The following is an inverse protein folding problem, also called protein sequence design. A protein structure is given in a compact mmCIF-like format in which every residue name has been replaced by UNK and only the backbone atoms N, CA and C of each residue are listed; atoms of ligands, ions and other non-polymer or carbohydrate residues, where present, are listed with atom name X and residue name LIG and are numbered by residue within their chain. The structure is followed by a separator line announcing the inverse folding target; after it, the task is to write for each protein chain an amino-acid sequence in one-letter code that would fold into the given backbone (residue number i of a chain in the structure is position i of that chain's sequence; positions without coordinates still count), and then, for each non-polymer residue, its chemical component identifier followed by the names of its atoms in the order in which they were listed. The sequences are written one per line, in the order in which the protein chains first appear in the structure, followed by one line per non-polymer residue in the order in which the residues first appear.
data_IF_165338855402
#
_entry.id   IF_165338855402
#
_cell.length_a   1.000
_cell.length_b   1.000
_cell.length_c   1.000
_cell.angle_alpha   90.00
_cell.angle_beta   90.00
_cell.angle_gamma   90.00
#
_symmetry.space_group_name_H-M   'P 1'
#
loop_
_entity.id
_entity.type
_entity.pdbx_description
1 polymer ?
#
# COMPACT_ATOMS: atom_id res chain seq x y z
N UNK A 1 -2.15 -16.07 -16.87
CA UNK A 1 -1.50 -15.11 -15.54
C UNK A 1 -1.69 -16.96 -14.44
N UNK A 2 -0.53 -17.44 -13.89
CA UNK A 2 -0.06 -18.42 -12.67
C UNK A 2 -0.78 -18.08 -11.62
N UNK A 3 -1.59 -19.30 -11.26
CA UNK A 3 -2.38 -19.13 -9.91
C UNK A 3 -1.48 -19.05 -9.02
N UNK A 4 -1.93 -19.26 -7.56
CA UNK A 4 -0.89 -18.80 -6.33
C UNK A 4 -0.68 -20.22 -6.05
N UNK A 5 -0.69 -21.33 -6.26
CA UNK A 5 -0.43 -22.49 -6.36
C UNK A 5 0.91 -22.44 -6.97
N UNK A 6 0.74 -22.16 -8.18
CA UNK A 6 1.95 -21.73 -9.21
C UNK A 6 3.13 -21.05 -8.62
N UNK A 7 2.91 -19.96 -8.17
CA UNK A 7 4.01 -19.45 -7.50
C UNK A 7 4.30 -19.62 -6.43
N UNK A 8 3.70 -20.43 -5.14
CA UNK A 8 4.21 -20.94 -3.96
C UNK A 8 5.16 -22.02 -4.79
N UNK A 9 4.48 -22.75 -5.58
CA UNK A 9 5.65 -24.02 -6.22
C UNK A 9 7.14 -23.01 -6.44
N UNK A 10 7.19 -21.83 -7.41
CA UNK A 10 8.42 -21.19 -7.51
C UNK A 10 9.25 -20.73 -6.72
N UNK A 11 8.38 -20.50 -5.66
CA UNK A 11 9.01 -20.23 -4.37
C UNK A 11 9.82 -21.34 -3.25
N UNK A 12 8.97 -22.03 -3.53
CA UNK A 12 9.74 -23.20 -2.66
C UNK A 12 10.43 -24.01 -3.41
N UNK A 13 10.77 -24.24 -4.83
CA UNK A 13 11.66 -24.60 -5.88
C UNK A 13 13.08 -23.40 -5.23
N UNK A 14 12.81 -22.42 -4.94
CA UNK A 14 14.15 -21.48 -4.96
C UNK A 14 14.63 -21.12 -3.15
N UNK A 15 13.64 -21.59 -2.76
CA UNK A 15 14.13 -21.07 -1.14
C UNK A 15 15.06 -21.96 -0.51
N UNK A 16 15.67 -23.23 -1.05
CA UNK A 16 16.87 -24.22 -0.59
C UNK A 16 18.17 -23.42 -0.91
N UNK A 17 17.89 -22.43 -2.49
CA UNK A 17 18.89 -21.92 -3.10
C UNK A 17 19.33 -20.52 -2.88
N UNK A 18 18.26 -19.69 -2.44
CA UNK A 18 18.24 -18.26 -1.87
C UNK A 18 16.97 -18.08 -1.20
N UNK A 19 17.67 -17.30 0.29
CA UNK A 19 16.95 -16.60 1.20
C UNK A 19 15.95 -15.38 0.46
N UNK A 20 16.11 -15.04 -0.31
CA UNK A 20 14.93 -14.27 -0.73
C UNK A 20 14.42 -14.10 -1.82
N UNK A 21 14.14 -15.71 -2.05
CA UNK A 21 13.36 -16.51 -3.41
C UNK A 21 11.59 -15.08 -3.38
N UNK A 22 11.32 -15.17 -2.51
CA UNK A 22 10.32 -13.89 -2.87
C UNK A 22 10.42 -12.59 -3.30
N UNK A 23 11.18 -12.39 -2.47
CA UNK A 23 11.54 -11.09 -3.67
C UNK A 23 11.97 -11.24 -5.71
N UNK A 24 12.51 -12.44 -5.46
CA UNK A 24 12.91 -12.78 -7.27
C UNK A 24 11.64 -12.89 -7.58
N UNK A 25 11.03 -13.49 -7.00
CA UNK A 25 9.58 -14.38 -7.51
C UNK A 25 8.75 -12.72 -7.41
N UNK A 26 8.41 -11.49 -6.69
CA UNK A 26 7.80 -10.66 -6.84
C UNK A 26 8.47 -10.09 -8.04
N UNK A 27 9.66 -9.48 -7.90
CA UNK A 27 10.17 -9.03 -9.41
C UNK A 27 10.23 -9.61 -10.49
N UNK A 28 10.40 -10.72 -10.61
CA UNK A 28 9.80 -11.40 -11.88
C UNK A 28 8.47 -11.05 -12.76
N UNK A 29 7.34 -10.98 -11.49
CA UNK A 29 6.76 -10.80 -11.90
C UNK A 29 5.76 -9.42 -12.03
N UNK A 30 6.12 -8.44 -11.25
CA UNK A 30 6.44 -6.78 -11.30
C UNK A 30 7.13 -6.29 -12.93
N UNK A 31 8.26 -7.03 -13.18
CA UNK A 31 8.75 -6.90 -14.80
C UNK A 31 7.80 -7.34 -15.76
N UNK A 32 7.24 -8.70 -15.70
CA UNK A 32 6.17 -9.20 -16.82
C UNK A 32 5.33 -7.78 -16.54
N UNK A 33 4.59 -7.19 -15.42
CA UNK A 33 3.25 -6.76 -15.38
C UNK A 33 4.24 -5.27 -16.27
N UNK A 34 5.09 -4.73 -15.94
CA UNK A 34 5.99 -4.03 -16.48
C UNK A 34 5.99 -3.74 -18.20
N UNK A 35 6.41 -4.89 -18.89
CA UNK A 35 6.85 -4.97 -20.11
C UNK A 35 5.22 -5.39 -20.77
N UNK A 36 4.26 -6.20 -20.45
CA UNK A 36 2.79 -6.02 -20.59
C UNK A 36 2.29 -4.71 -20.82
N UNK A 37 2.44 -3.78 -19.81
CA UNK A 37 1.57 -2.21 -19.25
C UNK A 37 2.38 -0.91 -20.22
N UNK A 38 3.96 -1.36 -20.73
CA UNK A 38 4.64 -0.32 -20.88
C UNK A 38 4.53 0.99 -19.58
N UNK A 39 4.32 0.81 -18.24
CA UNK A 39 4.49 1.61 -16.93
C UNK A 39 5.23 1.30 -16.19
N UNK A 40 5.81 2.33 -15.50
CA UNK A 40 6.67 1.81 -14.08
C UNK A 40 5.76 1.10 -13.38
N UNK A 41 6.71 0.44 -12.61
CA UNK A 41 5.37 -0.60 -11.59
C UNK A 41 6.38 0.15 -10.44
N UNK A 42 5.26 0.64 -9.15
CA UNK A 42 5.77 0.71 -7.90
C UNK A 42 5.21 -0.20 -7.32
N UNK A 43 5.43 -1.10 -6.09
CA UNK A 43 4.84 -1.80 -4.98
C UNK A 43 5.32 -1.23 -4.17
N UNK A 44 3.95 -0.96 -3.18
CA UNK A 44 3.91 -0.37 -1.73
C UNK A 44 2.91 -0.94 -1.11
N UNK A 45 3.31 -1.93 -0.31
CA UNK A 45 2.21 -2.63 0.61
C UNK A 45 3.07 -3.77 1.82
N UNK A 46 2.24 -3.45 2.99
CA UNK A 46 2.86 -3.83 4.54
C UNK A 46 1.68 -5.40 4.85
N UNK A 47 2.64 -6.07 5.57
CA UNK A 47 2.11 -7.16 6.28
C UNK A 47 0.76 -7.05 7.42
N UNK A 48 0.11 -6.04 7.34
CA UNK A 48 -1.14 -5.63 8.19
C UNK A 48 -2.11 -6.34 8.69
N UNK A 49 -2.39 -7.79 7.42
CA UNK A 49 -3.81 -9.17 7.76
C UNK A 49 -3.06 -9.71 8.75
N UNK A 50 -2.06 -9.94 8.76
CA UNK A 50 -1.22 -10.89 9.48
C UNK A 50 0.06 -10.30 10.16
N UNK A 51 0.36 -9.21 10.70
CA UNK A 51 1.67 -9.17 11.31
C UNK A 51 1.93 -10.08 11.73
N UNK A 52 3.69 -10.38 11.81
CA UNK A 52 4.26 -10.83 13.07
C UNK A 52 3.95 -10.90 14.05
N UNK A 53 3.82 -11.30 15.67
CA UNK A 53 4.15 -11.33 16.51
C UNK A 53 4.72 -10.12 17.34
N UNK A 54 4.39 -9.30 17.70
CA UNK A 54 5.41 -8.14 18.53
C UNK A 54 6.19 -7.30 17.35
N UNK A 55 5.47 -6.82 16.20
CA UNK A 55 5.78 -6.08 15.43
C UNK A 55 4.88 -5.03 16.11
N UNK A 56 5.45 -3.66 15.81
CA UNK A 56 4.68 -2.05 16.42
C UNK A 56 3.59 -1.86 15.38
N UNK A 57 2.59 -1.87 15.34
CA UNK A 57 1.72 -1.33 14.38
C UNK A 57 2.00 -0.67 13.33
N UNK A 58 2.91 0.71 13.88
CA UNK A 58 3.42 1.92 13.24
C UNK A 58 4.46 1.48 12.15
N UNK A 59 5.24 0.74 12.09
CA UNK A 59 6.00 0.13 11.35
C UNK A 59 5.51 -0.97 10.22
N UNK A 60 4.14 -0.91 10.14
CA UNK A 60 3.51 -1.50 9.02
C UNK A 60 2.26 -0.67 8.61
N UNK A 61 1.86 0.95 9.01
CA UNK A 61 1.30 1.25 9.07
C UNK A 61 2.50 2.73 7.51
N UNK A 62 1.58 3.53 7.01
CA UNK A 62 2.50 4.39 6.31
C UNK A 62 2.50 5.30 7.22
N UNK A 63 4.06 6.02 7.07
CA UNK A 63 4.38 6.94 7.79
C UNK A 63 5.26 7.44 6.90
N UNK A 64 6.37 9.05 7.69
CA UNK A 64 7.16 10.39 6.83
C UNK A 64 7.78 9.27 6.62
N UNK A 65 8.49 8.49 7.03
CA UNK A 65 9.83 7.60 6.32
C UNK A 65 9.59 6.97 5.06
N UNK A 66 8.37 6.35 5.09
CA UNK A 66 7.76 5.99 3.72
C UNK A 66 7.90 6.83 2.48
N UNK A 67 8.06 8.28 3.01
CA UNK A 67 8.29 9.18 1.48
C UNK A 67 9.95 9.31 1.01
N UNK A 68 10.50 9.07 2.05
CA UNK A 68 11.96 8.66 1.77
C UNK A 68 11.92 7.11 0.67
N UNK A 69 11.85 6.57 1.05
CA UNK A 69 11.67 5.09 0.74
C UNK A 69 10.99 5.37 -0.71
N UNK A 70 9.99 5.74 -1.22
CA UNK A 70 9.22 6.23 -2.31
C UNK A 70 10.54 7.16 -3.36
N UNK A 71 10.86 8.05 -2.28
CA UNK A 71 12.15 8.99 -3.61
C UNK A 71 13.12 8.02 -3.78
N UNK A 72 13.47 7.11 -2.97
CA UNK A 72 14.61 6.14 -3.52
C UNK A 72 13.90 5.34 -4.69
N UNK A 73 13.00 4.86 -4.39
CA UNK A 73 12.47 3.61 -5.55
C UNK A 73 12.14 4.57 -6.91
N UNK A 74 11.51 5.75 -6.51
CA UNK A 74 11.36 6.45 -8.48
C UNK A 74 12.44 7.18 -8.74
N UNK A 75 13.84 7.01 -8.12
CA UNK A 75 15.08 7.57 -8.65
C UNK A 75 15.40 6.66 -9.94
N UNK A 76 15.73 7.38 -11.01
CA UNK A 76 16.14 7.36 -12.09
C UNK A 76 15.10 6.75 -13.03
N UNK A 77 13.86 6.87 -12.78
CA UNK A 77 12.79 6.13 -13.44
C UNK A 77 12.39 7.67 -14.52
N UNK A 78 12.03 7.65 -15.65
CA UNK A 78 11.90 8.72 -16.83
C UNK A 78 10.80 8.49 -17.33
N UNK A 79 9.91 7.49 -17.18
CA UNK A 79 8.24 6.84 -17.41
C UNK A 79 7.45 7.75 -16.71
N UNK A 80 6.54 8.17 -17.61
CA UNK A 80 5.48 8.96 -17.60
C UNK A 80 4.39 8.49 -16.89
N UNK A 81 4.52 7.33 -16.81
CA UNK A 81 3.19 6.55 -15.80
C UNK A 81 3.24 5.90 -15.25
N UNK A 82 2.46 5.51 -14.24
CA UNK A 82 3.03 4.18 -13.31
C UNK A 82 1.87 3.74 -12.68
N UNK A 83 1.89 2.11 -12.51
CA UNK A 83 1.27 1.45 -11.76
C UNK A 83 1.64 0.94 -10.42
N UNK A 84 0.89 1.94 -9.38
CA UNK A 84 1.15 2.02 -7.53
C UNK A 84 -0.10 0.86 -7.69
N UNK A 85 0.89 -0.15 -7.18
CA UNK A 85 0.19 -1.41 -6.37
C UNK A 85 0.52 -0.96 -5.17
N UNK A 86 -0.82 -1.37 -4.46
CA UNK A 86 -0.98 -0.48 -3.22
C UNK A 86 -2.16 -1.30 -2.31
N UNK A 87 -1.07 -1.88 -0.93
CA UNK A 87 -2.02 -2.77 -0.15
C UNK A 87 -1.73 -2.53 1.58
N UNK A 88 -2.58 -1.67 1.82
CA UNK A 88 -1.97 -0.91 2.94
C UNK A 88 -3.16 -0.50 3.60
N UNK A 89 -3.13 -0.42 5.61
CA UNK A 89 -4.06 -0.05 6.43
C UNK A 89 -4.06 1.55 6.31
N UNK A 90 -3.39 2.11 5.61
CA UNK A 90 -2.99 3.17 5.71
C UNK A 90 -2.22 3.77 6.78
N UNK A 91 -2.79 4.91 7.61
CA UNK A 91 -1.26 5.77 8.30
C UNK A 91 -1.89 7.03 9.25
N UNK A 92 -0.77 7.73 8.92
CA UNK A 92 -0.36 8.87 8.97
C UNK A 92 -0.80 9.81 7.91
N UNK A 93 -1.88 10.93 8.74
CA UNK A 93 -2.57 11.86 7.64
C UNK A 93 -0.88 12.85 6.68
N UNK A 94 -0.18 13.06 7.80
CA UNK A 94 1.03 13.91 7.36
C UNK A 94 1.66 13.48 6.48
N UNK A 95 1.77 12.23 6.39
CA UNK A 95 2.57 11.66 5.24
C UNK A 95 1.66 11.62 3.53
N UNK A 96 0.53 11.40 3.67
CA UNK A 96 -0.67 11.24 2.90
C UNK A 96 -0.26 12.07 1.73
N UNK A 97 -0.32 13.26 2.36
CA UNK A 97 -0.08 14.67 1.23
C UNK A 97 1.21 14.68 0.72
N UNK A 98 2.29 14.36 1.17
CA UNK A 98 3.96 14.12 0.92
C UNK A 98 3.86 13.00 -0.32
N UNK A 99 3.02 12.22 -0.15
CA UNK A 99 3.28 11.02 -0.67
C UNK A 99 2.53 11.19 -2.32
N UNK A 100 1.59 11.88 -1.97
CA UNK A 100 0.09 12.24 -3.06
C UNK A 100 1.27 13.21 -4.20
N UNK A 101 1.27 13.99 -3.27
CA UNK A 101 2.40 15.70 -4.20
C UNK A 101 3.61 14.55 -4.75
N UNK A 102 4.67 14.37 -4.14
CA UNK A 102 5.71 13.58 -4.95
C UNK A 102 5.33 12.73 -6.35
N UNK A 103 4.41 11.46 -5.91
CA UNK A 103 4.18 10.63 -6.75
C UNK A 103 3.39 11.70 -8.30
N UNK A 104 2.55 12.41 -8.23
CA UNK A 104 2.14 13.23 -8.92
C UNK A 104 3.68 14.41 -9.89
N UNK A 105 4.14 14.64 -8.67
CA UNK A 105 5.22 15.59 -9.39
C UNK A 105 5.86 14.91 -10.43
N UNK A 106 6.25 13.63 -10.20
CA UNK A 106 6.88 12.47 -11.16
C UNK A 106 6.45 11.88 -12.18
N UNK A 107 4.83 11.73 -12.34
CA UNK A 107 3.97 10.91 -13.39
C UNK A 107 2.86 11.79 -13.63
N UNK A 108 2.86 11.89 -15.07
CA UNK A 108 1.51 12.51 -15.37
C UNK A 108 0.41 12.04 -15.29
N UNK A 109 0.50 10.30 -15.57
CA UNK A 109 -0.44 9.32 -15.30
C UNK A 109 -0.37 8.40 -14.27
N UNK A 110 -1.19 8.36 -13.15
CA UNK A 110 -0.88 7.10 -11.95
C UNK A 110 -2.24 6.59 -12.06
N UNK A 111 -1.96 5.33 -12.14
CA UNK A 111 -2.85 4.26 -11.68
C UNK A 111 -2.45 3.57 -10.55
N UNK A 112 -3.92 3.53 -9.83
CA UNK A 112 -3.29 2.60 -8.52
C UNK A 112 -4.28 1.15 -8.66
N UNK A 113 -3.59 -0.05 -8.30
CA UNK A 113 -3.87 -1.25 -8.32
C UNK A 113 -4.29 -2.04 -6.81
N UNK A 114 -5.27 -2.02 -6.12
CA UNK A 114 -5.45 -2.72 -4.91
C UNK A 114 -5.62 -4.14 -5.27
N UNK A 115 -4.86 -5.03 -5.57
CA UNK A 115 -4.90 -6.25 -5.23
C UNK A 115 -6.25 -7.06 -3.62
N UNK A 116 -5.82 -6.72 -3.04
CA UNK A 116 -6.81 -6.70 -1.89
C UNK A 116 -7.87 -5.45 -0.68
N UNK A 117 -6.64 -4.70 -0.17
CA UNK A 117 -7.39 -3.28 0.25
C UNK A 117 -6.25 -2.64 0.75
N UNK A 118 -7.20 -1.30 0.21
CA UNK A 118 -6.33 0.11 0.71
C UNK A 118 -6.78 0.85 1.75
N UNK A 119 -6.77 1.28 3.03
CA UNK A 119 -7.30 1.39 3.94
C UNK A 119 -7.07 3.39 4.54
N UNK A 120 -8.19 3.73 4.76
CA UNK A 120 -8.05 5.29 5.00
C UNK A 120 -6.70 6.02 4.61
N UNK A 121 -5.46 6.44 4.88
CA UNK A 121 -4.32 7.01 4.08
C UNK A 121 -4.21 6.11 3.09
N UNK A 122 -4.50 5.20 2.58
CA UNK A 122 -4.13 3.84 1.54
C UNK A 122 -5.34 4.17 0.77
N UNK A 123 -6.66 4.05 0.93
CA UNK A 123 -7.42 4.79 0.38
C UNK A 123 -7.71 6.40 -0.13
N UNK A 124 -6.99 6.99 0.36
CA UNK A 124 -6.78 8.80 0.31
C UNK A 124 -6.06 8.91 -1.32
N UNK A 125 -4.69 7.76 -1.08
CA UNK A 125 -3.85 8.25 -1.93
C UNK A 125 -4.25 7.03 -3.10
N UNK A 126 -5.39 6.26 -3.28
CA UNK A 126 -5.95 5.83 -4.22
C UNK A 126 -7.06 6.31 -5.35
N UNK A 127 -7.61 7.17 -4.12
CA UNK A 127 -8.56 8.15 -4.94
C UNK A 127 -7.84 10.08 -5.51
N UNK A 128 -6.69 9.68 -5.04
CA UNK A 128 -5.94 11.37 -5.76
C UNK A 128 -5.04 10.41 -7.29
N UNK A 129 -5.44 9.11 -7.78
CA UNK A 129 -5.02 8.63 -8.76
C UNK A 129 -6.12 9.02 -10.19
N UNK A 130 -5.58 8.59 -11.22
CA UNK A 130 -6.25 9.11 -12.49
C UNK A 130 -7.32 7.54 -12.70
N UNK A 131 -6.55 6.39 -12.07
CA UNK A 131 -7.35 5.31 -12.17
C UNK A 131 -7.38 4.33 -11.42
N UNK A 132 -8.28 3.43 -10.98
CA UNK A 132 -8.13 2.64 -9.96
C UNK A 132 -8.40 1.11 -10.29
N UNK A 133 -7.64 0.28 -10.31
CA UNK A 133 -8.22 -0.67 -10.65
C UNK A 133 -8.25 -2.18 -9.73
N UNK A 134 -9.22 -2.55 -9.32
CA UNK A 134 -9.82 -3.21 -8.44
C UNK A 134 -10.19 -4.56 -8.44
N UNK A 135 -10.28 -5.69 -7.96
CA UNK A 135 -10.45 -7.07 -8.33
C UNK A 135 -12.08 -7.17 -7.04
N UNK A 136 -12.88 -8.39 -7.74
CA UNK A 136 -14.08 -8.06 -7.54
C UNK A 136 -14.02 -8.42 -6.06
N UNK A 137 -12.75 -8.84 -5.14
CA UNK A 137 -12.65 -8.98 -3.84
C UNK A 137 -12.08 -7.79 -3.01
N UNK A 138 -11.43 -7.07 -3.75
CA UNK A 138 -10.86 -5.83 -3.41
C UNK A 138 -12.04 -5.15 -2.55
N UNK A 139 -11.23 -4.29 -1.82
CA UNK A 139 -11.92 -2.86 -1.12
C UNK A 139 -11.38 -1.77 -0.63
N UNK A 140 -12.09 -0.35 -1.08
CA UNK A 140 -11.20 0.96 0.05
C UNK A 140 -11.57 0.35 1.16
N UNK A 141 -11.00 1.15 2.24
CA UNK A 141 -11.64 1.40 3.59
C UNK A 141 -12.04 2.78 3.64
N UNK A 142 -12.94 3.22 5.06
CA UNK A 142 -13.27 4.61 4.96
C UNK A 142 -11.97 5.43 5.53
N UNK A 143 -12.23 6.60 4.92
CA UNK A 143 -11.35 7.53 5.12
C UNK A 143 -11.33 8.96 6.30
N UNK A 144 -12.73 8.05 7.42
CA UNK A 144 -13.13 8.92 8.19
C UNK A 144 -11.88 9.30 9.31
N UNK A 145 -11.62 10.16 9.63
CA UNK A 145 -11.07 10.34 11.02
C UNK A 145 -10.91 9.68 12.34
N UNK A 146 -9.85 9.03 12.78
CA UNK A 146 -10.11 8.35 13.92
C UNK A 146 -9.40 9.04 14.98
N UNK A 147 -10.37 9.19 16.21
CA UNK A 147 -9.39 9.86 17.26
C UNK A 147 -9.10 8.73 18.53
N UNK A 148 -7.88 9.02 19.15
CA UNK A 148 -7.27 7.84 20.22
C UNK A 148 -7.73 8.44 21.43
N UNK A 149 -9.00 8.07 22.16
CA UNK A 149 -9.21 8.50 23.34
C UNK A 149 -8.58 7.45 24.47
N UNK A 150 -8.52 8.06 25.43
CA UNK A 150 -7.91 7.49 26.43
C UNK A 150 -8.69 7.51 27.65
N UNK A 151 -8.91 6.04 27.80
CA UNK A 151 -10.42 5.25 29.11
C UNK A 151 -9.65 4.66 29.74
N UNK A 152 -10.45 4.94 30.78
CA UNK A 152 -10.10 3.62 32.32
C UNK A 152 -9.64 1.95 31.63
N UNK A 153 -10.01 2.07 30.90
CA UNK A 153 -9.49 0.86 30.19
C UNK A 153 -8.53 0.57 29.25
N UNK A 154 -8.04 1.52 28.91
CA UNK A 154 -6.99 1.95 27.85
C UNK A 154 -7.28 2.94 26.71
N UNK A 155 -6.53 2.78 25.58
CA UNK A 155 -7.05 3.38 24.02
C UNK A 155 -7.72 2.77 23.73
N UNK A 156 -9.01 3.75 22.98
CA UNK A 156 -9.32 3.57 21.83
C UNK A 156 -9.47 4.28 20.63
N UNK A 157 -9.51 3.45 19.92
CA UNK A 157 -9.54 4.41 18.63
C UNK A 157 -11.03 4.25 18.17
N UNK A 158 -11.70 5.98 18.17
CA UNK A 158 -12.89 6.21 17.70
C UNK A 158 -13.49 6.75 16.25
N UNK A 159 -14.18 6.88 15.68
CA UNK A 159 -14.46 7.31 14.69
C UNK A 159 -15.03 8.94 15.21
N UNK A 160 -14.47 10.06 14.66
CA UNK A 160 -14.69 11.43 14.76
C UNK A 160 -16.11 11.51 14.68
N UNK A 161 -17.09 11.17 13.84
CA UNK A 161 -18.34 11.40 13.81
C UNK A 161 -18.93 10.96 15.13
N UNK A 162 -18.95 9.80 15.63
CA UNK A 162 -19.47 8.89 16.25
C UNK A 162 -19.28 9.79 17.59
N UNK A 163 -18.30 10.99 17.84
CA UNK A 163 -18.21 11.93 19.05
C UNK A 163 -19.18 12.58 19.08
N UNK A 164 -19.15 14.11 17.59
CA UNK A 164 -19.41 14.08 16.80
C UNK A 164 -21.20 14.54 17.41
N UNK A 165 -21.80 13.10 16.82
CA UNK A 165 -22.94 13.11 17.16
C UNK A 165 -23.59 12.61 18.55
N UNK A 166 -22.76 12.36 19.83
CA UNK A 166 -22.83 12.85 21.18
C UNK A 166 -23.52 13.97 21.56
N UNK A 167 -22.60 15.15 20.99
CA UNK A 167 -23.15 15.97 21.06
C UNK A 167 -24.30 17.50 20.74
N UNK A 168 -24.71 16.25 19.46
CA UNK A 168 -26.23 16.66 19.00
C UNK A 168 -27.69 16.75 20.18
#
# INVERSE_FOLDING_TARGET
MPGWGEILNEIQALLPTRGDACDVIRRKYLVQLHQKTGRAIISYSSRWVQPSPGIDPLLISLNISDIQGLMEVMKGITADSVDLILHSPGGALDATEPFVTYLRSKFKHVRVIVPHAAMSAAAMISCAADEIVMGKHSFLGPIDPQLVLQTAVGARMVPAQAILEQFK
#
